data_IF_719126420435
#
_entry.id   IF_719126420435
#
_cell.length_a   1.000
_cell.length_b   1.000
_cell.length_c   1.000
_cell.angle_alpha   90.00
_cell.angle_beta   90.00
_cell.angle_gamma   90.00
#
_symmetry.space_group_name_H-M   'P 1'
#
loop_
_entity.id
_entity.type
_entity.pdbx_description
1 polymer ?
#
# COMPACT_ATOMS: atom_id res chain seq x y z
N UNK A 1 -0.24 22.63 11.58
CA UNK A 1 -1.06 23.17 11.05
C UNK A 1 -1.22 23.69 9.62
N UNK A 2 -1.72 22.88 8.89
CA UNK A 2 -2.27 23.04 7.63
C UNK A 2 -3.10 24.13 6.98
N UNK A 3 -2.51 24.93 6.96
CA UNK A 3 -3.33 26.37 6.46
C UNK A 3 -4.17 25.85 4.95
N UNK A 4 -5.65 26.07 5.02
CA UNK A 4 -6.45 25.73 4.06
C UNK A 4 -5.86 27.32 3.56
N UNK A 5 -6.01 26.63 2.30
CA UNK A 5 -6.11 27.66 0.83
C UNK A 5 -7.27 28.14 0.88
N UNK A 6 -7.84 29.34 1.23
CA UNK A 6 -9.21 30.26 0.75
C UNK A 6 -9.76 29.99 -0.36
N UNK A 7 -10.95 30.32 -0.77
CA UNK A 7 -11.70 29.75 -1.83
C UNK A 7 -11.07 30.94 -2.63
N UNK A 8 -10.80 31.94 -2.58
CA UNK A 8 -10.09 33.11 -3.25
C UNK A 8 -9.11 32.80 -4.19
N UNK A 9 -7.86 31.79 -3.55
CA UNK A 9 -6.51 31.98 -4.07
C UNK A 9 -6.80 31.13 -4.97
N UNK A 10 -7.86 29.87 -4.45
CA UNK A 10 -8.44 28.83 -5.58
C UNK A 10 -8.96 29.47 -7.19
N UNK A 11 -9.67 30.13 -6.99
CA UNK A 11 -10.53 31.08 -8.23
C UNK A 11 -9.41 31.32 -9.23
N UNK A 12 -8.50 32.33 -8.23
CA UNK A 12 -7.35 33.37 -8.88
C UNK A 12 -6.54 32.40 -9.79
N UNK A 13 -6.47 30.82 -9.59
CA UNK A 13 -5.69 29.50 -10.32
C UNK A 13 -6.39 29.27 -11.24
N UNK A 14 -7.94 29.07 -11.27
CA UNK A 14 -8.99 28.17 -11.87
C UNK A 14 -9.05 29.12 -12.67
N UNK A 15 -8.88 30.36 -12.75
CA UNK A 15 -10.00 31.93 -13.80
C UNK A 15 -11.45 31.28 -13.94
N UNK A 16 -11.87 30.82 -13.08
CA UNK A 16 -13.59 30.83 -12.69
C UNK A 16 -14.01 30.79 -11.39
N UNK A 17 -15.14 31.74 -11.26
CA UNK A 17 -16.07 31.70 -9.81
C UNK A 17 -16.83 30.71 -9.50
N UNK A 18 -16.44 29.32 -8.76
CA UNK A 18 -16.79 28.00 -8.82
C UNK A 18 -18.26 28.37 -7.49
N UNK A 19 -18.45 29.54 -7.19
CA UNK A 19 -19.06 29.86 -6.21
C UNK A 19 -20.69 30.37 -6.90
N UNK A 20 -20.66 30.63 -8.27
CA UNK A 20 -21.48 30.99 -9.36
C UNK A 20 -21.93 30.03 -9.95
N UNK A 21 -21.81 28.66 -10.55
CA UNK A 21 -22.53 27.96 -11.03
C UNK A 21 -23.67 27.14 -10.31
N UNK A 22 -24.24 27.70 -11.01
CA UNK A 22 -25.73 27.13 -9.80
C UNK A 22 -26.10 25.26 -10.97
N UNK A 23 -27.01 24.86 -9.56
CA UNK A 23 -27.26 23.04 -10.11
C UNK A 23 -28.16 23.01 -11.52
N UNK A 24 -28.85 24.46 -11.81
CA UNK A 24 -30.04 24.54 -13.01
C UNK A 24 -28.29 24.97 -14.48
N UNK A 25 -27.20 24.93 -14.39
CA UNK A 25 -26.61 24.97 -14.98
C UNK A 25 -25.63 23.79 -15.26
N UNK A 26 -25.35 23.08 -14.33
CA UNK A 26 -24.76 22.23 -14.78
C UNK A 26 -25.59 20.75 -15.13
N UNK A 27 -27.29 21.36 -15.25
CA UNK A 27 -27.84 20.04 -15.77
C UNK A 27 -28.55 20.75 -17.15
N UNK A 28 -28.20 21.82 -17.38
CA UNK A 28 -28.28 22.32 -18.54
C UNK A 28 -27.45 22.23 -19.41
N UNK A 29 -26.05 22.13 -19.10
CA UNK A 29 -24.81 21.98 -19.79
C UNK A 29 -24.84 20.71 -20.08
N UNK A 30 -25.36 19.32 -19.44
CA UNK A 30 -25.38 18.15 -19.33
C UNK A 30 -26.44 17.78 -20.40
N UNK A 31 -27.82 18.37 -20.40
CA UNK A 31 -29.15 18.34 -21.42
C UNK A 31 -28.62 18.79 -22.86
N UNK A 32 -27.85 19.36 -22.91
CA UNK A 32 -27.30 19.99 -24.62
C UNK A 32 -26.19 19.13 -24.93
N UNK A 33 -25.58 18.51 -24.41
CA UNK A 33 -24.60 17.87 -24.57
C UNK A 33 -25.23 16.10 -25.58
N UNK A 34 -26.41 16.06 -24.66
CA UNK A 34 -27.22 14.52 -25.02
C UNK A 34 -28.61 15.08 -26.10
N UNK A 35 -28.88 15.63 -26.94
CA UNK A 35 -29.70 15.51 -27.50
C UNK A 35 -29.15 16.94 -28.93
N UNK A 36 -28.30 16.26 -29.62
CA UNK A 36 -27.65 16.83 -30.84
C UNK A 36 -28.33 15.30 -31.63
N UNK A 37 -29.52 15.52 -32.54
CA UNK A 37 -29.56 14.36 -33.29
C UNK A 37 -28.99 14.21 -34.72
N UNK A 38 -27.99 15.09 -34.73
CA UNK A 38 -26.98 15.18 -35.95
C UNK A 38 -26.02 15.00 -36.19
N UNK A 39 -25.63 14.36 -34.33
CA UNK A 39 -24.49 13.90 -33.94
C UNK A 39 -24.04 12.36 -34.75
N UNK A 40 -23.59 12.42 -35.80
CA UNK A 40 -23.24 10.90 -36.17
C UNK A 40 -22.25 10.36 -35.05
N UNK A 41 -22.20 8.95 -34.46
CA UNK A 41 -21.33 8.70 -34.09
C UNK A 41 -20.36 8.03 -35.31
N UNK A 42 -19.62 8.03 -34.77
CA UNK A 42 -18.52 7.13 -35.92
C UNK A 42 -18.37 5.79 -35.61
N UNK A 43 -17.99 5.00 -36.76
CA UNK A 43 -18.06 3.50 -36.40
C UNK A 43 -17.59 3.25 -35.24
N UNK A 44 -17.95 2.23 -34.76
CA UNK A 44 -18.00 1.31 -33.66
C UNK A 44 -16.72 0.46 -33.91
N UNK A 45 -15.40 1.18 -32.78
CA UNK A 45 -14.50 0.26 -33.20
C UNK A 45 -14.30 -0.69 -31.73
N UNK A 46 -14.15 -2.01 -32.56
CA UNK A 46 -14.48 -2.82 -31.25
C UNK A 46 -12.79 -3.48 -30.38
N UNK A 47 -12.70 -3.69 -29.73
CA UNK A 47 -11.89 -3.57 -28.77
C UNK A 47 -10.37 -4.50 -29.05
N UNK A 48 -11.00 -5.21 -30.27
CA UNK A 48 -10.00 -6.03 -30.52
C UNK A 48 -9.48 -5.80 -32.15
N UNK A 49 -10.09 -4.95 -32.53
CA UNK A 49 -9.07 -3.52 -33.78
C UNK A 49 -7.86 -2.96 -33.16
N UNK A 50 -7.97 -2.61 -31.69
CA UNK A 50 -6.50 -1.90 -31.69
C UNK A 50 -5.46 -3.20 -31.17
N UNK A 51 -4.59 -2.57 -32.23
CA UNK A 51 -2.88 -2.39 -31.86
C UNK A 51 -2.57 -2.07 -31.03
N UNK A 52 -2.75 -3.25 -29.65
CA UNK A 52 -1.63 -3.29 -28.67
C UNK A 52 -0.19 -2.78 -29.10
N UNK A 53 0.64 -1.72 -28.25
CA UNK A 53 2.39 -1.83 -28.72
C UNK A 53 2.30 -2.88 -27.44
N UNK A 54 3.60 -3.76 -28.04
CA UNK A 54 4.26 -4.69 -27.34
C UNK A 54 4.91 -3.82 -26.10
N UNK A 55 5.07 -4.54 -25.41
CA UNK A 55 6.06 -3.77 -24.39
C UNK A 55 7.45 -3.73 -24.32
N UNK A 56 8.87 -2.55 -24.55
CA UNK A 56 9.97 -2.02 -24.64
C UNK A 56 10.61 -3.02 -23.97
N UNK A 57 10.84 -4.49 -24.15
CA UNK A 57 11.56 -5.01 -22.91
C UNK A 57 13.03 -5.00 -22.71
N UNK A 58 13.37 -3.92 -24.15
CA UNK A 58 14.69 -3.23 -24.07
C UNK A 58 15.25 -1.89 -22.85
N UNK A 59 14.20 -2.01 -22.27
CA UNK A 59 14.48 -1.31 -21.05
C UNK A 59 15.01 -2.02 -19.89
N UNK A 60 14.77 -2.77 -19.80
CA UNK A 60 15.86 -3.81 -18.82
C UNK A 60 16.81 -4.27 -19.41
N UNK A 61 18.03 -4.28 -18.16
CA UNK A 61 19.33 -5.08 -18.39
C UNK A 61 18.78 -6.25 -19.12
N UNK A 62 20.08 -6.55 -20.01
CA UNK A 62 20.20 -8.05 -20.35
C UNK A 62 19.93 -9.01 -19.40
N UNK A 63 20.74 -9.04 -18.09
CA UNK A 63 20.05 -10.40 -16.95
C UNK A 63 18.77 -10.31 -17.00
N UNK A 64 18.05 -9.39 -17.02
CA UNK A 64 16.57 -9.09 -15.89
C UNK A 64 15.81 -9.62 -17.22
N UNK A 65 16.57 -9.26 -18.69
CA UNK A 65 15.29 -9.29 -20.03
C UNK A 65 15.29 -11.08 -20.34
N UNK A 66 16.77 -11.83 -19.83
CA UNK A 66 16.94 -13.19 -20.06
C UNK A 66 16.09 -13.80 -19.04
N UNK A 67 15.76 -13.41 -18.09
CA UNK A 67 15.00 -14.01 -16.94
C UNK A 67 13.53 -13.49 -16.73
N UNK A 68 12.86 -12.74 -17.78
CA UNK A 68 11.50 -11.96 -17.78
C UNK A 68 11.33 -13.19 -18.99
N UNK A 69 12.44 -13.33 -20.30
CA UNK A 69 11.82 -14.42 -21.69
C UNK A 69 11.65 -15.41 -20.92
N UNK A 70 12.47 -16.20 -20.01
CA UNK A 70 12.44 -17.36 -19.57
C UNK A 70 11.76 -17.75 -19.01
N UNK A 71 11.20 -16.46 -17.90
CA UNK A 71 10.01 -17.35 -17.28
C UNK A 71 8.23 -17.03 -18.29
N UNK A 72 7.90 -16.44 -18.99
CA UNK A 72 7.60 -16.20 -20.05
C UNK A 72 6.96 -17.15 -20.96
N UNK A 73 8.32 -17.85 -21.02
CA UNK A 73 8.28 -18.98 -22.23
C UNK A 73 8.34 -20.64 -21.65
N UNK A 74 8.52 -20.34 -20.29
CA UNK A 74 8.25 -21.64 -19.18
C UNK A 74 6.83 -21.29 -19.00
N UNK A 75 6.23 -20.30 -18.53
CA UNK A 75 5.05 -20.37 -18.09
C UNK A 75 4.03 -20.40 -19.40
N UNK A 76 4.50 -20.11 -20.78
CA UNK A 76 3.63 -19.81 -21.56
C UNK A 76 2.22 -19.10 -21.40
N UNK A 77 3.28 -17.55 -20.63
CA UNK A 77 2.23 -16.24 -20.76
C UNK A 77 2.59 -15.48 -21.69
N UNK A 78 1.75 -14.45 -21.62
CA UNK A 78 2.27 -12.90 -22.45
C UNK A 78 3.91 -12.54 -21.63
N UNK A 79 4.30 -12.12 -22.65
CA UNK A 79 5.56 -11.30 -21.70
C UNK A 79 5.23 -10.31 -20.72
N UNK A 80 4.29 -9.55 -21.32
CA UNK A 80 3.98 -8.37 -20.78
C UNK A 80 3.37 -8.14 -19.52
N UNK A 81 2.70 -9.39 -18.99
CA UNK A 81 2.51 -9.58 -17.43
C UNK A 81 3.81 -9.94 -16.87
N UNK A 82 4.83 -10.46 -17.37
CA UNK A 82 5.96 -10.24 -16.85
C UNK A 82 6.73 -9.28 -16.74
N UNK A 83 7.12 -8.32 -17.36
CA UNK A 83 7.52 -7.14 -17.30
C UNK A 83 6.84 -6.41 -15.99
N UNK A 84 5.31 -6.36 -16.27
CA UNK A 84 4.57 -6.19 -15.61
C UNK A 84 4.83 -6.36 -13.72
N UNK A 85 5.02 -8.05 -13.58
CA UNK A 85 5.33 -8.57 -12.67
C UNK A 85 6.95 -7.86 -12.16
N UNK A 86 7.97 -7.56 -12.71
CA UNK A 86 9.36 -6.89 -12.53
C UNK A 86 9.06 -5.86 -11.84
N UNK A 87 8.14 -4.73 -12.47
CA UNK A 87 8.07 -3.21 -12.22
C UNK A 87 7.74 -3.15 -10.94
N UNK A 88 6.20 -4.06 -10.54
CA UNK A 88 5.76 -4.37 -9.26
C UNK A 88 6.88 -5.14 -8.43
N UNK A 89 7.78 -5.94 -8.30
CA UNK A 89 8.44 -6.37 -7.86
C UNK A 89 9.75 -5.22 -7.13
N UNK A 90 10.60 -4.42 -8.46
CA UNK A 90 10.99 -3.32 -8.43
C UNK A 90 10.79 -2.11 -7.41
N UNK A 91 9.31 -1.89 -7.55
CA UNK A 91 8.82 -0.95 -6.74
C UNK A 91 8.73 -1.36 -5.34
N UNK A 92 8.67 -2.96 -4.92
CA UNK A 92 8.81 -2.99 -3.46
C UNK A 92 10.36 -2.71 -2.71
N UNK A 93 11.21 -3.60 -4.21
CA UNK A 93 12.23 -3.25 -3.44
C UNK A 93 13.19 -1.74 -3.26
N UNK A 94 12.69 -1.00 -4.25
CA UNK A 94 13.64 0.02 -4.59
C UNK A 94 12.80 1.12 -3.25
N UNK A 95 11.13 1.05 -2.63
CA UNK A 95 10.57 1.48 -1.88
C UNK A 95 11.55 2.33 -0.95
N UNK A 96 10.85 3.89 -0.88
CA UNK A 96 12.02 4.97 -0.16
C UNK A 96 13.66 4.88 -0.23
N UNK A 97 14.20 4.06 -1.34
CA UNK A 97 15.75 4.24 -1.11
C UNK A 97 15.52 5.09 -2.72
N UNK A 98 14.91 5.19 -3.49
CA UNK A 98 15.28 6.00 -4.26
C UNK A 98 13.52 6.34 -4.72
N UNK A 99 13.89 7.91 -5.66
CA UNK A 99 13.04 8.82 -5.71
C UNK A 99 13.29 8.80 -7.52
N UNK A 100 11.95 9.02 -8.45
CA UNK A 100 12.36 9.38 -9.55
C UNK A 100 11.91 11.51 -9.76
N UNK A 101 13.16 11.56 -10.32
CA UNK A 101 12.88 13.36 -10.63
C UNK A 101 12.10 13.50 -12.40
N UNK A 102 11.18 13.28 -13.03
CA UNK A 102 10.44 13.52 -13.90
C UNK A 102 10.26 14.88 -15.00
N UNK A 103 10.88 15.69 -14.00
CA UNK A 103 11.02 16.98 -14.63
C UNK A 103 11.65 17.96 -13.49
N UNK A 104 12.43 18.59 -13.53
CA UNK A 104 13.42 19.30 -12.72
C UNK A 104 12.76 20.03 -11.46
N UNK A 105 12.66 19.88 -10.41
CA UNK A 105 12.28 20.22 -8.87
C UNK A 105 11.54 19.42 -8.65
N UNK A 106 11.02 18.20 -9.33
CA UNK A 106 9.33 17.49 -9.24
C UNK A 106 10.16 15.80 -9.00
N UNK A 107 9.96 15.30 -7.42
CA UNK A 107 10.31 14.09 -6.94
C UNK A 107 8.94 13.24 -6.59
N UNK A 108 8.91 11.83 -7.48
CA UNK A 108 7.73 10.96 -6.97
C UNK A 108 8.69 9.97 -6.23
N UNK A 109 7.88 9.26 -5.67
CA UNK A 109 8.38 7.92 -5.05
C UNK A 109 7.81 6.94 -6.01
N UNK A 110 8.72 5.96 -6.05
CA UNK A 110 8.39 4.41 -6.95
C UNK A 110 7.26 3.65 -6.47
N UNK A 111 6.40 4.22 -6.21
CA UNK A 111 5.07 3.65 -6.08
C UNK A 111 4.39 3.03 -7.47
N UNK A 112 3.83 2.16 -7.64
CA UNK A 112 2.97 1.54 -8.59
C UNK A 112 1.97 0.62 -8.73
N UNK A 113 0.86 1.10 -9.36
CA UNK A 113 -0.55 0.12 -9.40
C UNK A 113 -0.55 -0.09 -10.78
N UNK A 114 -0.67 -1.19 -10.49
CA UNK A 114 -0.62 -2.41 -11.44
C UNK A 114 -1.40 -3.33 -11.31
N UNK A 115 -2.20 -3.52 -12.69
CA UNK A 115 -3.47 -4.67 -13.05
C UNK A 115 -3.42 -5.76 -14.04
N UNK A 116 -3.41 -6.85 -13.98
CA UNK A 116 -3.10 -7.60 -15.21
C UNK A 116 -4.61 -8.49 -15.01
N UNK A 117 -4.93 -8.45 -16.20
CA UNK A 117 -6.33 -9.05 -16.89
C UNK A 117 -6.01 -9.98 -17.69
N UNK A 118 -6.09 -11.47 -17.38
CA UNK A 118 -5.64 -12.51 -18.21
C UNK A 118 -6.98 -13.35 -17.73
N UNK A 119 -7.65 -14.58 -18.85
CA UNK A 119 -8.77 -15.50 -18.37
C UNK A 119 -8.04 -16.30 -17.36
N UNK A 120 -9.23 -17.01 -16.68
CA UNK A 120 -9.04 -17.91 -15.43
C UNK A 120 -7.91 -19.25 -16.54
N UNK A 121 -6.86 -19.79 -15.80
CA UNK A 121 -6.25 -21.08 -15.84
C UNK A 121 -4.96 -20.64 -16.76
N UNK A 122 -4.50 -19.65 -17.01
CA UNK A 122 -4.03 -18.72 -17.74
C UNK A 122 -2.15 -18.61 -16.77
N UNK A 123 -1.83 -19.34 -15.93
CA UNK A 123 -1.00 -19.85 -14.92
C UNK A 123 -0.21 -18.58 -14.34
N UNK A 124 -1.27 -17.65 -14.33
CA UNK A 124 -1.06 -16.22 -13.66
C UNK A 124 -0.24 -16.55 -11.94
N UNK A 125 -0.60 -17.16 -11.24
CA UNK A 125 0.10 -17.21 -10.14
C UNK A 125 1.51 -18.07 -10.24
N UNK A 126 1.63 -18.53 -11.00
CA UNK A 126 2.93 -19.28 -11.35
C UNK A 126 4.00 -18.10 -11.98
N UNK A 127 3.95 -17.41 -12.47
CA UNK A 127 4.34 -16.18 -12.83
C UNK A 127 4.45 -15.18 -11.80
N UNK A 128 3.50 -15.19 -10.99
CA UNK A 128 3.69 -14.08 -9.55
C UNK A 128 4.86 -15.17 -8.66
N UNK A 129 4.74 -16.14 -8.66
CA UNK A 129 5.89 -16.63 -7.58
C UNK A 129 6.83 -17.00 -7.91
N UNK A 130 6.99 -17.04 -8.95
CA UNK A 130 8.63 -16.49 -9.78
C UNK A 130 9.29 -15.36 -9.76
N UNK A 131 8.38 -14.14 -10.21
CA UNK A 131 9.00 -13.05 -9.47
C UNK A 131 9.05 -12.62 -8.21
N UNK A 132 7.71 -12.99 -6.85
CA UNK A 132 8.12 -12.69 -5.50
C UNK A 132 9.01 -13.86 -5.07
N UNK A 133 8.89 -14.40 -5.74
CA UNK A 133 10.30 -15.64 -4.88
C UNK A 133 11.40 -14.88 -4.40
N UNK A 134 12.44 -14.07 -4.90
CA UNK A 134 13.11 -13.98 -4.63
C UNK A 134 12.91 -12.47 -2.98
N UNK A 135 12.39 -11.94 -3.55
CA UNK A 135 11.45 -11.10 -2.04
C UNK A 135 11.70 -12.05 -0.10
N UNK A 136 10.59 -13.33 -0.93
CA UNK A 136 10.30 -13.79 -0.06
C UNK A 136 11.50 -14.83 0.45
N UNK A 137 12.03 -14.58 -0.35
CA UNK A 137 13.83 -15.71 0.51
C UNK A 137 14.49 -14.45 0.61
N UNK A 138 14.56 -13.10 0.18
CA UNK A 138 15.43 -12.81 1.80
C UNK A 138 14.53 -11.87 2.65
N UNK A 139 13.49 -12.44 2.67
CA UNK A 139 12.27 -11.26 3.74
C UNK A 139 13.02 -13.02 5.20
N UNK A 140 12.99 -14.31 4.35
CA UNK A 140 13.00 -15.36 5.41
C UNK A 140 14.81 -15.43 5.72
N UNK A 141 15.58 -14.44 4.74
CA UNK A 141 17.16 -14.45 5.22
C UNK A 141 17.20 -14.02 6.24
N UNK A 142 16.62 -12.57 5.92
CA UNK A 142 16.74 -11.38 6.77
C UNK A 142 16.40 -11.65 8.49
N UNK A 143 15.07 -12.46 8.64
CA UNK A 143 14.07 -12.86 9.60
C UNK A 143 14.98 -13.90 10.19
N UNK A 144 15.61 -14.43 9.17
CA UNK A 144 16.41 -16.05 10.01
C UNK A 144 17.60 -15.70 11.16
N UNK A 145 18.27 -14.52 10.40
CA UNK A 145 19.44 -13.68 10.80
C UNK A 145 18.99 -13.23 12.18
N UNK A 146 17.81 -12.39 12.29
CA UNK A 146 16.87 -11.39 13.34
C UNK A 146 16.65 -12.32 14.32
N UNK A 147 16.11 -13.50 14.08
CA UNK A 147 14.88 -14.41 15.15
C UNK A 147 15.16 -13.97 16.41
N UNK A 148 16.08 -14.75 17.26
CA UNK A 148 16.98 -14.16 18.92
C UNK A 148 15.97 -12.64 19.24
N UNK A 149 16.46 -11.73 18.33
CA UNK A 149 15.99 -10.44 18.23
C UNK A 149 14.82 -10.11 18.67
N UNK A 150 14.09 -11.00 17.47
CA UNK A 150 12.49 -10.66 17.15
C UNK A 150 12.16 -11.63 18.23
N UNK A 151 12.06 -12.54 18.56
CA UNK A 151 11.80 -13.26 19.11
C UNK A 151 11.35 -12.88 21.43
N UNK A 152 12.63 -12.36 21.26
CA UNK A 152 13.25 -11.52 22.56
C UNK A 152 12.19 -10.30 22.80
N UNK A 153 11.89 -9.43 22.07
CA UNK A 153 10.92 -7.96 21.46
C UNK A 153 9.55 -8.23 21.38
N UNK A 154 9.41 -9.39 20.85
CA UNK A 154 8.01 -9.80 21.16
C UNK A 154 7.86 -10.63 22.27
N UNK A 155 8.85 -11.11 23.31
CA UNK A 155 8.54 -11.13 24.48
C UNK A 155 8.30 -9.96 25.74
N UNK A 156 9.46 -9.72 25.50
CA UNK A 156 9.15 -7.98 26.14
C UNK A 156 7.84 -7.20 26.11
N UNK A 157 7.74 -7.19 24.59
CA UNK A 157 5.90 -6.48 24.37
C UNK A 157 4.58 -7.41 25.39
N UNK A 158 4.70 -8.69 25.16
CA UNK A 158 3.75 -9.54 25.67
C UNK A 158 3.83 -9.23 27.22
N UNK A 159 4.80 -9.12 28.08
CA UNK A 159 5.27 -9.19 29.40
C UNK A 159 5.00 -7.53 30.07
N UNK A 160 5.10 -6.33 28.72
CA UNK A 160 4.67 -5.08 29.64
C UNK A 160 2.97 -5.07 29.37
N UNK A 161 2.73 -5.50 28.10
CA UNK A 161 1.15 -5.82 27.93
C UNK A 161 0.49 -6.28 29.25
N UNK A 162 1.32 -7.56 29.68
CA UNK A 162 0.24 -7.99 30.97
C UNK A 162 0.15 -7.76 31.78
N UNK A 163 1.59 -6.46 32.25
CA UNK A 163 1.22 -5.60 33.41
C UNK A 163 0.70 -4.85 33.27
N UNK A 164 0.54 -4.44 31.91
CA UNK A 164 -0.35 -2.78 31.75
C UNK A 164 -2.21 -3.36 31.97
N UNK A 165 -2.26 -4.57 31.47
CA UNK A 165 -3.64 -5.45 31.69
C UNK A 165 -3.69 -5.51 33.05
N UNK A 166 -2.83 -6.06 34.36
CA UNK A 166 -3.32 -5.68 35.38
C UNK A 166 -3.18 -4.74 36.29
N UNK A 167 -2.37 -4.13 36.29
CA UNK A 167 -2.51 -2.45 36.84
C UNK A 167 -3.91 -2.20 36.18
N UNK A 168 -4.56 -2.09 35.38
CA UNK A 168 -5.85 -2.00 34.80
C UNK A 168 -6.78 -2.38 35.82
N UNK A 169 -6.70 -3.33 36.03
CA UNK A 169 -7.28 -4.60 37.08
C UNK A 169 -7.68 -4.42 38.39
N UNK A 170 -6.68 -4.64 38.74
CA UNK A 170 -5.88 -3.67 40.11
C UNK A 170 -6.47 -2.24 40.20
N UNK A 171 -6.42 -1.46 39.79
CA UNK A 171 -7.02 -0.21 39.64
C UNK A 171 -8.43 0.02 39.76
N UNK A 172 -8.94 -0.81 38.82
CA UNK A 172 -10.57 -0.87 38.89
C UNK A 172 -10.94 -1.22 40.57
N UNK A 173 -10.18 -2.43 41.00
CA UNK A 173 -10.40 -2.89 42.50
C UNK A 173 -10.01 -1.56 43.08
N UNK A 174 -9.32 -1.18 43.24
CA UNK A 174 -9.08 0.24 44.05
C UNK A 174 -10.01 1.06 44.02
N UNK A 175 -10.23 1.74 43.30
CA UNK A 175 -11.21 2.52 43.00
C UNK A 175 -12.86 2.32 42.97
N UNK A 176 -13.65 0.81 43.34
CA UNK A 176 -14.22 -0.24 43.51
C UNK A 176 -14.52 -0.36 45.26
N UNK A 177 -13.20 -0.29 45.75
CA UNK A 177 -13.05 0.11 47.36
C UNK A 177 -12.59 1.45 48.08
N UNK A 178 -13.31 2.48 47.24
CA UNK A 178 -13.23 3.74 47.35
C UNK A 178 -11.52 3.62 48.15
N UNK A 179 -10.69 3.41 48.11
CA UNK A 179 -9.06 3.61 48.48
C UNK A 179 -8.38 4.75 47.45
N UNK A 180 -8.56 6.14 47.63
CA UNK A 180 -8.11 6.59 47.11
C UNK A 180 -6.95 6.94 47.29
N UNK A 181 -5.73 6.67 47.77
CA UNK A 181 -4.27 6.77 48.08
C UNK A 181 -3.44 5.26 47.12
N UNK A 182 -4.32 3.99 47.14
CA UNK A 182 -4.07 3.24 46.56
C UNK A 182 -3.99 3.28 45.04
N UNK A 183 -5.47 4.10 44.72
CA UNK A 183 -5.64 4.30 43.40
C UNK A 183 -5.10 5.18 42.56
N UNK A 184 -4.40 6.22 43.08
CA UNK A 184 -3.39 7.03 42.53
C UNK A 184 -2.25 6.51 42.63
N UNK A 185 -1.58 5.80 43.98
CA UNK A 185 -0.57 4.44 43.43
C UNK A 185 -0.34 3.97 42.00
N UNK A 186 -1.40 3.32 41.88
CA UNK A 186 -1.63 2.34 40.95
C UNK A 186 -1.63 3.00 39.25
N UNK A 187 -2.39 3.90 39.34
CA UNK A 187 -2.31 4.77 38.36
C UNK A 187 -1.02 5.18 37.93
N UNK A 188 -0.05 6.02 39.15
CA UNK A 188 1.24 6.27 38.48
C UNK A 188 1.79 5.45 37.96
N UNK A 189 1.67 4.14 38.42
CA UNK A 189 2.92 3.02 37.84
C UNK A 189 2.13 2.23 36.06
N UNK A 190 0.71 1.85 36.40
CA UNK A 190 0.02 2.03 34.89
C UNK A 190 0.64 3.14 33.64
N UNK A 191 0.40 4.64 34.38
CA UNK A 191 0.97 5.35 33.67
C UNK A 191 2.71 5.64 32.98
N UNK A 192 3.40 4.98 33.98
CA UNK A 192 5.21 4.52 34.04
C UNK A 192 5.05 3.86 33.03
N UNK A 193 4.60 2.48 33.22
CA UNK A 193 4.51 1.20 32.25
C UNK A 193 3.94 1.77 30.89
N UNK A 194 3.21 2.37 30.52
CA UNK A 194 2.36 2.96 29.41
C UNK A 194 3.32 3.55 28.55
N UNK A 195 4.22 4.92 29.25
CA UNK A 195 5.33 5.11 28.69
C UNK A 195 6.35 4.87 28.26
N UNK A 196 6.59 3.51 29.38
CA UNK A 196 7.52 2.50 28.70
C UNK A 196 7.35 1.99 27.42
N UNK A 197 6.63 1.68 27.22
CA UNK A 197 5.37 0.74 26.42
C UNK A 197 5.76 1.79 25.00
N UNK A 198 5.59 2.83 24.85
CA UNK A 198 5.44 3.71 23.92
C UNK A 198 6.88 4.09 23.59
N UNK A 199 7.50 4.24 24.70
CA UNK A 199 9.36 4.90 23.97
C UNK A 199 10.29 3.40 23.71
N UNK A 200 9.47 1.92 23.82
CA UNK A 200 10.02 0.79 23.96
C UNK A 200 10.35 0.65 22.11
N UNK A 201 11.56 0.35 21.44
CA UNK A 201 11.61 0.03 20.21
C UNK A 201 11.89 -1.39 19.79
N UNK A 202 10.44 -2.55 19.54
CA UNK A 202 10.52 -3.29 19.09
C UNK A 202 10.88 -3.41 17.67
N UNK A 203 11.65 -5.00 17.99
CA UNK A 203 12.12 -5.22 16.74
C UNK A 203 11.19 -6.48 16.11
N UNK A 204 10.91 -5.69 14.82
CA UNK A 204 9.39 -6.60 13.90
C UNK A 204 9.99 -7.48 12.81
N UNK A 205 9.41 -8.52 12.33
CA UNK A 205 9.77 -9.00 11.45
C UNK A 205 9.67 -8.18 10.09
N UNK A 206 10.79 -8.35 8.91
CA UNK A 206 10.85 -7.79 8.25
C UNK A 206 9.80 -8.75 7.11
N UNK A 207 8.74 -7.74 6.54
CA UNK A 207 7.88 -8.16 5.71
C UNK A 207 7.57 -6.96 4.79
N UNK A 208 7.76 -7.66 3.32
CA UNK A 208 8.03 -7.11 2.11
C UNK A 208 6.62 -6.41 1.23
N UNK A 209 5.69 -7.47 1.23
CA UNK A 209 4.49 -7.52 1.31
C UNK A 209 3.60 -8.67 1.61
N UNK A 210 1.92 -8.40 1.16
CA UNK A 210 1.36 -9.13 1.10
C UNK A 210 0.14 -9.29 0.80
N UNK A 211 -0.35 -10.88 0.36
CA UNK A 211 -1.62 -10.90 -0.16
C UNK A 211 -2.87 -10.29 -0.28
N UNK A 212 -3.33 -10.43 1.05
CA UNK A 212 -4.37 -10.01 1.45
C UNK A 212 -4.66 -9.72 3.00
N UNK A 213 -5.14 -8.62 2.80
CA UNK A 213 -5.10 -7.91 4.14
C UNK A 213 -6.25 -6.78 4.35
N UNK A 214 -6.63 -6.67 5.87
CA UNK A 214 -7.82 -5.42 6.09
C UNK A 214 -6.98 -4.43 5.86
N UNK A 215 -7.72 -3.04 5.93
CA UNK A 215 -7.29 -2.08 6.16
C UNK A 215 -6.48 -1.45 7.60
N UNK A 216 -7.13 -2.14 8.32
CA UNK A 216 -6.48 -1.90 9.36
C UNK A 216 -5.26 -2.84 10.18
N UNK A 217 -5.50 -3.59 9.32
CA UNK A 217 -3.83 -4.24 9.33
C UNK A 217 -3.46 -3.96 8.56
N UNK A 218 -3.39 -3.65 7.37
CA UNK A 218 -1.98 -2.71 6.31
C UNK A 218 -1.81 -1.75 7.26
N UNK A 219 -2.47 -0.73 8.07
CA UNK A 219 -2.17 0.21 8.92
C UNK A 219 -0.73 -0.60 9.70
N UNK A 220 -1.47 -1.54 10.25
CA UNK A 220 -0.24 -2.00 11.43
C UNK A 220 1.16 -2.57 10.45
N UNK A 221 1.01 -3.30 9.47
CA UNK A 221 2.05 -3.75 8.84
C UNK A 221 2.89 -2.54 8.09
N UNK A 222 2.49 -1.48 7.94
CA UNK A 222 2.90 -0.21 7.67
C UNK A 222 4.01 0.21 8.81
N UNK A 223 3.65 0.30 9.96
CA UNK A 223 4.08 1.17 10.94
C UNK A 223 5.30 0.18 11.51
N UNK A 224 5.19 -1.26 11.29
CA UNK A 224 6.13 -2.16 11.94
C UNK A 224 7.37 -2.12 10.51
N UNK A 225 6.95 -2.02 9.36
CA UNK A 225 7.54 -1.91 8.46
C UNK A 225 8.30 -0.57 7.50
N UNK A 226 8.33 0.85 8.34
CA UNK A 226 8.95 1.99 8.19
C UNK A 226 8.03 2.49 7.06
N UNK A 227 6.56 2.59 6.66
CA UNK A 227 5.82 2.72 6.32
C UNK A 227 6.40 1.79 4.71
N UNK A 228 6.96 1.13 5.07
CA UNK A 228 7.14 -0.16 3.48
C UNK A 228 6.07 -1.33 3.52
N UNK A 229 5.49 -1.09 2.67
CA UNK A 229 4.62 -2.15 2.19
C UNK A 229 3.74 -2.33 1.08
N UNK A 230 3.97 -3.29 -0.03
CA UNK A 230 2.81 -3.37 -1.11
C UNK A 230 2.04 -4.73 -0.83
N UNK A 231 0.91 -4.52 -1.40
CA UNK A 231 -0.26 -5.94 -2.07
C UNK A 231 0.09 -6.10 -2.93
N UNK A 232 0.57 -7.63 -2.93
CA UNK A 232 0.55 -8.18 -4.31
C UNK A 232 -0.46 -9.24 -4.04
N UNK A 233 -1.16 -9.47 -5.37
CA UNK A 233 -1.89 -10.90 -5.49
C UNK A 233 -2.00 -11.24 -6.69
N UNK A 234 -2.01 -12.90 -6.50
CA UNK A 234 -2.10 -13.79 -7.63
C UNK A 234 -3.94 -13.09 -8.68
N UNK A 235 -4.74 -13.49 -7.90
CA UNK A 235 -5.82 -13.16 -7.51
C UNK A 235 -6.55 -11.97 -7.20
N UNK A 236 -8.01 -11.13 -7.77
CA UNK A 236 -8.78 -10.55 -7.45
C UNK A 236 -9.00 -11.27 -6.26
N UNK A 237 -8.59 -10.62 -4.75
CA UNK A 237 -9.23 -10.35 -4.00
C UNK A 237 -9.68 -9.12 -3.49
N UNK A 238 -11.37 -8.92 -4.06
CA UNK A 238 -11.40 -7.49 -4.12
C UNK A 238 -11.75 -7.27 -2.38
N UNK A 239 -11.30 -5.72 -2.03
CA UNK A 239 -11.54 -5.81 -0.86
C UNK A 239 -12.86 -6.06 -0.45
N UNK A 240 -13.49 -6.77 0.16
CA UNK A 240 -14.47 -7.19 0.42
C UNK A 240 -14.89 -6.19 1.75
#
# INVERSE_FOLDING_TARGET
MRKSLGAEKINSILGTNLAEITSDEITSANSQQNNDPTREWGEIILFDEYEVPLFPIEVFPTWLRDYIEGVAEQTQTPIDMACMMVLSVLSVALAKKFSIEPSKGWYESLNTYLITFMPPSNRKSSVFKAFTFPLLEHENEENTKRRIAIEQSRHEKDVLERLIEDLKKDLVKAKQKQSEEDAAAIQGELNAKIEEMEKAEFVHPIRYFTDDVTPEQLITLMLNSAGRMAVLSAGLTPFD
#
